data_IF_384361192236
#
_entry.id   IF_384361192236
#
_cell.length_a   1.000
_cell.length_b   1.000
_cell.length_c   1.000
_cell.angle_alpha   90.00
_cell.angle_beta   90.00
_cell.angle_gamma   90.00
#
_symmetry.space_group_name_H-M   'P 1'
#
loop_
_entity.id
_entity.type
_entity.pdbx_description
1 polymer ?
#
# COMPACT_ATOMS: atom_id res chain seq x y z
N UNK A 1 24.32 14.64 -4.71
CA UNK A 1 23.57 13.13 -5.62
C UNK A 1 23.33 12.12 -4.12
N UNK A 2 25.09 12.02 -3.60
CA UNK A 2 25.69 10.89 -2.47
C UNK A 2 25.45 11.04 -1.10
N UNK A 3 24.71 12.79 -0.82
CA UNK A 3 24.46 13.22 0.29
C UNK A 3 23.49 12.93 0.58
N UNK A 4 22.28 12.05 0.21
CA UNK A 4 21.09 11.51 0.49
C UNK A 4 21.59 10.32 1.49
N UNK A 5 22.40 9.45 1.09
CA UNK A 5 22.76 8.04 1.26
C UNK A 5 23.65 8.54 2.09
N UNK A 6 24.63 9.53 2.47
CA UNK A 6 25.90 9.34 3.56
C UNK A 6 24.66 9.73 4.99
N UNK A 7 23.84 10.97 4.73
CA UNK A 7 22.87 11.03 6.06
C UNK A 7 21.56 9.72 6.24
N UNK A 8 21.89 9.18 5.12
CA UNK A 8 20.62 7.47 5.52
C UNK A 8 21.79 7.01 6.48
N UNK A 9 23.01 6.32 5.97
CA UNK A 9 23.89 5.84 6.44
C UNK A 9 24.31 6.47 7.75
N UNK A 10 24.46 7.69 8.05
CA UNK A 10 24.61 7.63 9.60
C UNK A 10 23.49 7.92 10.48
N UNK A 11 22.11 7.76 9.62
CA UNK A 11 21.19 7.45 10.83
C UNK A 11 21.45 6.03 11.02
N UNK A 12 21.42 4.72 10.15
CA UNK A 12 21.82 3.71 10.19
C UNK A 12 22.58 3.16 10.88
N UNK A 13 23.84 3.95 11.48
CA UNK A 13 25.36 4.08 11.88
C UNK A 13 25.10 4.14 13.76
N UNK A 14 23.74 5.48 13.84
CA UNK A 14 23.21 5.74 15.19
C UNK A 14 22.32 5.00 16.11
N UNK A 15 21.74 4.56 15.03
CA UNK A 15 20.60 3.22 15.33
C UNK A 15 21.72 2.04 15.45
N UNK A 16 22.32 2.06 15.18
CA UNK A 16 23.47 0.84 15.13
C UNK A 16 24.07 0.97 16.99
N UNK A 17 24.57 2.31 16.99
CA UNK A 17 24.92 2.73 18.09
C UNK A 17 23.93 2.35 19.47
N UNK A 18 22.97 2.88 19.02
CA UNK A 18 22.29 2.66 20.27
C UNK A 18 21.80 1.48 20.56
N UNK A 19 21.45 0.54 19.60
CA UNK A 19 21.38 -0.82 19.46
C UNK A 19 22.33 -1.46 20.39
N UNK A 20 23.68 -0.98 19.67
CA UNK A 20 24.85 -1.78 20.84
C UNK A 20 24.77 -1.31 22.47
N UNK A 21 24.47 -0.27 22.54
CA UNK A 21 24.16 0.39 24.22
C UNK A 21 23.07 -0.43 24.49
N UNK A 22 21.79 -0.62 24.08
CA UNK A 22 21.02 -1.63 24.60
C UNK A 22 20.89 -2.95 24.78
N UNK A 23 21.70 -3.29 24.02
CA UNK A 23 22.63 -4.97 23.93
C UNK A 23 23.42 -4.77 25.56
N UNK A 24 24.16 -4.01 24.96
CA UNK A 24 25.29 -3.59 26.34
C UNK A 24 24.57 -3.57 27.77
N UNK A 25 23.21 -2.39 27.88
CA UNK A 25 22.13 -2.43 28.75
C UNK A 25 21.37 -3.52 29.11
N UNK A 26 21.67 -4.69 28.72
CA UNK A 26 21.23 -5.82 29.06
C UNK A 26 21.96 -6.82 29.28
N UNK A 27 22.42 -6.84 30.62
CA UNK A 27 23.15 -7.68 31.06
C UNK A 27 22.18 -9.39 31.60
N UNK A 28 22.24 -10.39 30.61
CA UNK A 28 21.92 -11.44 31.42
C UNK A 28 20.81 -11.74 32.30
N UNK A 29 19.59 -11.25 31.33
CA UNK A 29 18.28 -12.00 31.87
C UNK A 29 17.70 -12.56 30.95
N UNK A 30 16.44 -13.44 31.36
CA UNK A 30 15.62 -14.68 30.62
C UNK A 30 14.87 -14.06 29.08
N UNK A 31 15.18 -12.43 29.56
CA UNK A 31 14.50 -11.49 28.41
C UNK A 31 15.41 -11.31 27.20
N UNK A 32 16.77 -11.91 26.65
CA UNK A 32 17.56 -11.51 26.19
C UNK A 32 17.30 -12.13 24.49
N UNK A 33 17.13 -13.43 24.68
CA UNK A 33 16.18 -14.06 24.07
C UNK A 33 15.59 -13.18 23.06
N UNK A 34 14.47 -12.43 23.63
CA UNK A 34 12.96 -11.71 23.00
C UNK A 34 13.52 -10.51 22.33
N UNK A 35 14.69 -9.88 22.67
CA UNK A 35 15.09 -8.82 22.63
C UNK A 35 15.55 -8.61 21.56
N UNK A 36 16.93 -10.19 21.39
CA UNK A 36 18.02 -10.16 20.41
C UNK A 36 17.15 -10.44 19.36
N UNK A 37 16.25 -11.31 19.43
CA UNK A 37 15.11 -11.45 18.12
C UNK A 37 14.39 -10.28 17.46
N UNK A 38 13.67 -9.32 18.57
CA UNK A 38 13.27 -8.46 18.19
C UNK A 38 14.47 -7.10 17.23
N UNK A 39 15.76 -6.86 17.80
CA UNK A 39 16.97 -6.12 17.52
C UNK A 39 17.19 -6.52 16.06
N UNK A 40 16.94 -7.55 15.89
CA UNK A 40 17.15 -8.40 14.30
C UNK A 40 16.18 -7.95 13.23
N UNK A 41 14.75 -8.02 13.65
CA UNK A 41 13.65 -7.66 13.27
C UNK A 41 14.07 -5.86 13.09
N UNK A 42 14.32 -5.05 14.20
CA UNK A 42 13.98 -3.28 14.25
C UNK A 42 15.29 -3.13 13.32
N UNK A 43 16.82 -3.91 13.21
CA UNK A 43 17.82 -3.86 12.09
C UNK A 43 17.10 -4.12 10.77
N UNK A 44 16.65 -5.13 10.23
CA UNK A 44 15.96 -5.48 9.36
C UNK A 44 14.92 -4.00 8.66
N UNK A 45 14.29 -3.66 9.66
CA UNK A 45 13.39 -2.95 9.47
C UNK A 45 13.89 -1.40 9.27
N UNK A 46 14.86 -0.78 10.25
CA UNK A 46 15.60 0.41 9.49
C UNK A 46 16.51 0.22 8.43
N UNK A 47 17.23 -1.29 7.87
CA UNK A 47 17.81 -1.14 6.80
C UNK A 47 16.59 -0.67 5.66
N UNK A 48 15.40 -1.67 6.06
CA UNK A 48 14.39 -1.95 5.18
C UNK A 48 13.83 -0.01 3.95
N UNK A 49 13.83 0.85 5.20
CA UNK A 49 13.75 2.47 4.73
C UNK A 49 14.37 2.49 3.64
N UNK A 50 15.72 2.75 3.73
CA UNK A 50 16.13 3.29 2.45
C UNK A 50 16.18 2.19 1.19
N UNK A 51 16.10 0.65 1.15
CA UNK A 51 16.02 -0.22 0.59
C UNK A 51 14.80 -0.07 -0.57
N UNK A 52 13.63 0.37 0.30
CA UNK A 52 12.59 0.50 -0.68
C UNK A 52 12.36 2.27 -1.29
N UNK A 53 13.30 3.03 -0.65
CA UNK A 53 13.94 4.14 -1.44
C UNK A 53 14.77 4.11 -2.42
N UNK A 54 15.89 3.32 -2.57
CA UNK A 54 16.81 2.78 -3.13
C UNK A 54 16.06 2.20 -5.08
N UNK A 55 15.01 1.43 -4.50
CA UNK A 55 14.49 0.18 -5.26
C UNK A 55 13.46 0.80 -6.07
N UNK A 56 13.10 2.59 -5.90
CA UNK A 56 11.92 2.97 -6.35
C UNK A 56 10.66 2.44 -6.70
N UNK A 57 10.49 1.68 -5.52
CA UNK A 57 9.12 1.29 -4.82
C UNK A 57 8.54 2.24 -4.74
N UNK A 58 9.01 3.28 -3.77
CA UNK A 58 8.01 4.07 -3.56
C UNK A 58 7.07 5.16 -4.71
N UNK A 59 7.64 5.14 -5.91
CA UNK A 59 7.37 5.27 -7.06
C UNK A 59 5.99 4.09 -7.77
N UNK A 60 6.10 3.05 -7.06
CA UNK A 60 5.30 2.04 -7.65
C UNK A 60 4.00 2.31 -6.81
N UNK A 61 4.58 1.97 -5.78
CA UNK A 61 3.11 2.21 -4.53
C UNK A 61 2.92 3.46 -4.80
N UNK A 62 2.69 4.45 -4.98
CA UNK A 62 2.61 5.71 -5.22
C UNK A 62 1.64 5.52 -6.54
N UNK A 63 2.39 5.43 -7.81
CA UNK A 63 1.29 5.09 -9.25
C UNK A 63 0.43 3.61 -8.90
N UNK A 64 0.51 2.67 -8.15
CA UNK A 64 -0.29 1.50 -7.92
C UNK A 64 -1.55 1.95 -6.85
N UNK A 65 -1.56 2.87 -5.96
CA UNK A 65 -2.21 3.58 -5.15
C UNK A 65 -3.19 4.54 -6.06
N UNK A 66 -2.81 5.61 -6.74
CA UNK A 66 -3.02 6.35 -7.72
C UNK A 66 -4.44 5.22 -8.31
N UNK A 67 -4.36 4.50 -9.02
CA UNK A 67 -4.42 3.43 -10.22
C UNK A 67 -5.60 2.82 -9.06
N UNK A 68 -5.55 2.25 -7.73
CA UNK A 68 -6.30 1.51 -7.26
C UNK A 68 -7.55 2.18 -6.98
N UNK A 69 -7.29 4.06 -6.53
CA UNK A 69 -8.33 5.09 -6.26
C UNK A 69 -9.26 5.59 -7.48
N UNK A 70 -8.40 5.31 -8.49
CA UNK A 70 -9.33 5.73 -9.86
C UNK A 70 -10.33 4.75 -10.04
N UNK A 71 -10.15 3.21 -9.94
CA UNK A 71 -10.87 2.39 -9.57
C UNK A 71 -11.55 2.55 -8.94
N UNK A 72 -11.30 3.24 -7.83
CA UNK A 72 -12.88 2.94 -6.37
C UNK A 72 -13.46 4.20 -7.38
N UNK A 73 -13.27 5.23 -7.48
CA UNK A 73 -14.17 6.19 -8.34
C UNK A 73 -15.07 6.05 -9.19
N UNK A 74 -14.21 4.92 -10.41
CA UNK A 74 -15.10 4.43 -11.34
C UNK A 74 -15.91 3.38 -10.64
N UNK A 75 -15.95 2.70 -9.69
CA UNK A 75 -16.75 1.71 -9.68
C UNK A 75 -17.62 2.38 -8.66
N UNK A 76 -17.83 3.93 -8.50
CA UNK A 76 -18.95 4.56 -7.53
C UNK A 76 -19.74 4.81 -8.73
N UNK A 77 -19.23 5.75 -9.29
CA UNK A 77 -19.76 6.17 -10.38
C UNK A 77 -20.96 4.87 -11.50
N UNK A 78 -20.43 3.67 -11.58
CA UNK A 78 -21.11 2.90 -12.26
C UNK A 78 -21.86 2.65 -11.48
N UNK A 79 -21.94 2.41 -10.31
CA UNK A 79 -23.25 1.96 -9.16
C UNK A 79 -24.44 3.08 -9.31
N UNK A 80 -24.00 4.13 -9.12
CA UNK A 80 -24.78 5.49 -9.10
C UNK A 80 -25.53 5.06 -10.89
N UNK A 81 -24.68 4.83 -11.78
CA UNK A 81 -25.28 5.22 -13.46
C UNK A 81 -26.50 3.32 -13.35
N UNK A 82 -26.06 2.56 -12.83
CA UNK A 82 -26.54 1.39 -12.86
C UNK A 82 -28.02 1.54 -12.08
N UNK A 83 -27.85 2.18 -10.21
CA UNK A 83 -28.86 2.65 -10.08
C UNK A 83 -30.25 3.96 -10.58
N UNK A 84 -29.61 4.74 -11.30
CA UNK A 84 -30.19 5.91 -12.26
C UNK A 84 -31.28 5.01 -13.93
N UNK A 85 -30.27 3.76 -14.10
CA UNK A 85 -30.94 2.76 -15.13
C UNK A 85 -31.93 1.98 -14.71
N UNK A 86 -31.64 1.65 -13.66
CA UNK A 86 -32.56 0.50 -12.67
C UNK A 86 -34.21 1.88 -12.72
N UNK A 87 -33.80 3.15 -11.85
CA UNK A 87 -35.00 3.81 -12.08
C UNK A 87 -35.33 4.42 -13.08
N UNK A 88 -34.92 4.74 -14.02
CA UNK A 88 -35.69 4.99 -15.29
C UNK A 88 -35.96 4.17 -16.33
N UNK A 89 -35.74 2.49 -15.76
CA UNK A 89 -36.27 1.33 -16.61
C UNK A 89 -37.43 1.13 -17.02
N UNK A 90 -38.03 1.38 -18.38
CA UNK A 90 -39.33 1.19 -18.39
C UNK A 90 -39.77 0.24 -19.20
N UNK A 91 -40.35 -0.75 -18.45
CA UNK A 91 -40.70 -2.27 -19.46
C UNK A 91 -41.82 -2.38 -20.24
N UNK A 92 -42.09 -1.15 -20.56
CA UNK A 92 -43.47 -1.04 -21.53
C UNK A 92 -42.51 -0.70 -23.05
N UNK A 93 -41.22 -0.30 -23.12
CA UNK A 93 -40.44 0.12 -23.85
C UNK A 93 -40.09 -1.26 -24.33
N UNK A 94 -39.84 -1.97 -23.83
CA UNK A 94 -39.14 -3.40 -24.06
C UNK A 94 -40.09 -4.57 -25.14
N UNK A 95 -41.37 -4.34 -24.32
CA UNK A 95 -42.43 -4.98 -25.20
C UNK A 95 -42.89 -4.59 -26.74
N UNK A 96 -42.63 -2.81 -26.90
CA UNK A 96 -43.08 -2.27 -28.28
C UNK A 96 -41.78 -2.97 -29.22
N UNK A 97 -40.07 -2.67 -28.56
CA UNK A 97 -39.31 -3.21 -29.07
C UNK A 97 -39.70 -4.99 -29.96
N UNK A 98 -39.99 -6.03 -28.80
CA UNK A 98 -40.50 -7.06 -29.50
C UNK A 98 -41.83 -7.57 -29.91
N UNK A 99 -42.42 -6.34 -30.05
CA UNK A 99 -43.62 -6.70 -31.39
C UNK A 99 -43.32 -6.04 -32.63
N UNK A 100 -42.41 -5.31 -32.93
CA UNK A 100 -41.85 -4.58 -33.87
C UNK A 100 -40.54 -5.39 -34.39
N UNK A 101 -39.89 -6.28 -33.68
CA UNK A 101 -38.96 -7.39 -34.33
C UNK A 101 -39.89 -8.85 -35.25
N UNK A 102 -40.89 -8.80 -34.68
CA UNK A 102 -42.15 -10.07 -35.47
C UNK A 102 -42.70 -9.52 -36.64
N UNK A 103 -42.34 -8.99 -37.71
CA UNK A 103 -42.93 -9.19 -39.14
C UNK A 103 -41.52 -9.40 -40.29
N UNK A 104 -41.74 -10.41 -40.92
CA UNK A 104 -40.61 -10.96 -42.37
C UNK A 104 -42.07 -9.90 -43.66
#
# INVERSE_FOLDING_TARGET
>A
MTDGIYSWIQNVACFFILLTAVMNFLPDNSYKKYVQFYMGMLLILVILSPVFRFTGLENKVTSFVREFQALESEKEEWRERAGQWEETWNPEGEEIFKEQEVSP
#
